data_IF_313594688926
#
_entry.id   IF_313594688926
#
_cell.length_a   1.000
_cell.length_b   1.000
_cell.length_c   1.000
_cell.angle_alpha   90.00
_cell.angle_beta   90.00
_cell.angle_gamma   90.00
#
_symmetry.space_group_name_H-M   'P 1'
#
loop_
_entity.id
_entity.type
_entity.pdbx_description
1 polymer ?
#
# COMPACT_ATOMS: atom_id res chain seq x y z
N UNK A 1 -4.06 -15.79 -18.80
CA UNK A 1 -4.00 -14.17 -19.09
C UNK A 1 -5.57 -14.53 -20.28
N UNK A 2 -6.53 -14.11 -20.00
CA UNK A 2 -7.71 -13.89 -20.99
C UNK A 2 -7.48 -12.50 -21.51
N UNK A 3 -7.19 -11.40 -20.86
CA UNK A 3 -7.28 -10.25 -21.53
C UNK A 3 -6.09 -9.39 -21.78
N UNK A 4 -6.09 -8.38 -22.37
CA UNK A 4 -4.70 -7.45 -22.76
C UNK A 4 -4.26 -7.17 -21.37
N UNK A 5 -2.90 -6.78 -20.98
CA UNK A 5 -2.73 -6.72 -19.68
C UNK A 5 -1.06 -5.04 -19.82
N UNK A 6 -0.82 -5.02 -18.89
CA UNK A 6 0.13 -3.74 -19.14
C UNK A 6 1.34 -4.20 -17.81
N UNK A 7 2.31 -4.35 -18.18
CA UNK A 7 3.28 -4.96 -16.56
C UNK A 7 4.02 -3.55 -16.60
N UNK A 8 4.95 -3.62 -15.22
CA UNK A 8 5.40 -2.15 -14.66
C UNK A 8 6.65 -2.10 -15.54
N UNK A 9 7.33 -3.11 -16.37
CA UNK A 9 8.13 -2.73 -17.22
C UNK A 9 8.46 -3.75 -18.17
N UNK A 10 8.67 -3.76 -19.92
CA UNK A 10 8.90 -5.00 -20.52
C UNK A 10 10.20 -4.88 -20.67
N UNK A 11 11.19 -3.91 -20.40
CA UNK A 11 12.98 -4.02 -20.29
C UNK A 11 13.29 -4.62 -18.84
N UNK A 12 12.52 -4.53 -17.74
CA UNK A 12 13.09 -5.09 -16.74
C UNK A 12 13.01 -6.34 -16.01
N UNK A 13 14.13 -7.00 -15.64
CA UNK A 13 14.42 -8.36 -15.32
C UNK A 13 12.97 -9.04 -14.56
N UNK A 14 12.25 -8.24 -13.76
CA UNK A 14 11.42 -9.07 -12.91
C UNK A 14 10.03 -8.43 -13.83
N UNK A 15 9.87 -7.89 -14.10
CA UNK A 15 8.76 -7.22 -14.90
C UNK A 15 8.11 -7.54 -16.23
N UNK A 16 9.11 -7.76 -17.27
CA UNK A 16 8.25 -8.48 -18.19
C UNK A 16 7.82 -9.39 -18.82
N UNK A 17 7.28 -9.97 -19.37
CA UNK A 17 6.34 -10.83 -20.62
C UNK A 17 4.83 -10.52 -20.15
N UNK A 18 3.89 -10.94 -19.49
CA UNK A 18 2.90 -10.51 -18.92
C UNK A 18 2.26 -10.40 -17.34
N UNK A 19 3.59 -10.25 -16.52
CA UNK A 19 3.68 -10.21 -15.17
C UNK A 19 2.87 -8.98 -14.85
N UNK A 20 1.76 -8.87 -14.56
CA UNK A 20 0.72 -8.07 -13.75
C UNK A 20 0.48 -8.00 -12.34
N UNK A 21 1.14 -6.94 -11.78
CA UNK A 21 0.73 -6.54 -10.29
C UNK A 21 -1.21 -5.67 -10.11
N UNK A 22 -1.45 -6.12 -9.11
CA UNK A 22 -2.67 -5.45 -8.48
C UNK A 22 -2.50 -3.76 -8.19
N UNK A 23 -1.43 -3.55 -7.52
CA UNK A 23 -1.14 -2.18 -7.15
C UNK A 23 -0.42 -1.23 -8.55
N UNK A 24 0.42 -1.68 -9.57
CA UNK A 24 0.46 -0.75 -10.56
C UNK A 24 -0.68 -0.96 -11.76
N UNK A 25 -1.57 -2.15 -11.27
CA UNK A 25 -2.25 -1.79 -12.69
C UNK A 25 -3.44 -0.56 -12.34
N UNK A 26 -4.32 -0.42 -10.93
CA UNK A 26 -4.58 0.28 -10.74
C UNK A 26 -4.18 1.97 -11.42
N UNK A 27 -2.82 2.43 -10.76
CA UNK A 27 -2.34 3.44 -11.56
C UNK A 27 -2.23 3.51 -13.08
N UNK A 28 -1.72 2.72 -13.40
CA UNK A 28 -1.64 2.30 -15.23
C UNK A 28 -3.10 2.52 -15.58
N UNK A 29 -3.88 1.63 -15.40
CA UNK A 29 -5.25 2.03 -15.71
C UNK A 29 -5.95 3.50 -15.38
N UNK A 30 -5.78 4.13 -14.89
CA UNK A 30 -5.71 5.71 -14.34
C UNK A 30 -5.53 6.82 -15.31
N UNK A 31 -4.57 6.40 -15.65
CA UNK A 31 -3.75 7.31 -16.38
C UNK A 31 -3.92 7.25 -18.10
N UNK A 32 -3.91 5.51 -18.03
CA UNK A 32 -4.23 5.25 -19.50
C UNK A 32 -5.65 5.25 -20.08
N UNK A 33 -6.31 5.42 -19.22
CA UNK A 33 -7.74 5.68 -19.76
C UNK A 33 -7.67 6.69 -20.73
N UNK A 34 -7.31 7.99 -20.22
CA UNK A 34 -7.82 9.24 -20.82
C UNK A 34 -7.13 9.08 -22.86
N UNK A 35 -6.19 7.99 -22.71
CA UNK A 35 -5.61 7.51 -24.52
C UNK A 35 -5.79 6.59 -24.60
N UNK A 36 -5.78 5.62 -24.00
CA UNK A 36 -6.16 3.92 -24.31
C UNK A 36 -6.96 3.82 -23.38
N UNK A 37 -8.27 3.73 -23.92
CA UNK A 37 -9.38 3.18 -22.79
C UNK A 37 -9.36 2.16 -22.30
N UNK A 38 -9.51 1.10 -24.31
CA UNK A 38 -9.73 -0.29 -24.15
C UNK A 38 -8.85 -1.29 -23.34
N UNK A 39 -7.33 -1.01 -23.27
CA UNK A 39 -6.31 -1.65 -22.82
C UNK A 39 -6.28 -1.57 -21.09
N UNK A 40 -6.75 0.11 -20.57
CA UNK A 40 -6.84 0.13 -19.08
C UNK A 40 -8.34 -0.72 -18.79
N UNK A 41 -9.54 -1.07 -19.41
CA UNK A 41 -10.22 -1.76 -19.12
C UNK A 41 -9.59 -3.20 -18.78
N UNK A 42 -9.11 -3.82 -20.05
CA UNK A 42 -8.67 -5.25 -20.15
C UNK A 42 -7.40 -4.74 -19.09
N UNK A 43 -6.67 -4.72 -18.61
CA UNK A 43 -5.95 -4.40 -17.70
C UNK A 43 -6.57 -4.38 -16.32
N UNK A 44 -7.38 -4.19 -15.94
CA UNK A 44 -8.19 -4.29 -14.86
C UNK A 44 -8.60 -5.78 -14.63
N UNK A 45 -9.38 -6.12 -16.19
CA UNK A 45 -10.08 -7.39 -16.49
C UNK A 45 -8.85 -8.83 -16.44
N UNK A 46 -7.82 -8.15 -16.46
CA UNK A 46 -6.22 -9.59 -16.36
C UNK A 46 -6.65 -10.13 -15.21
N UNK A 47 -6.30 -8.71 -13.90
CA UNK A 47 -6.28 -8.98 -12.72
C UNK A 47 -7.71 -9.99 -12.09
N UNK A 48 -8.68 -9.77 -12.62
CA UNK A 48 -10.03 -10.16 -11.76
C UNK A 48 -10.72 -11.21 -12.59
N UNK A 49 -10.11 -11.59 -13.72
CA UNK A 49 -10.12 -12.74 -14.32
C UNK A 49 -9.27 -14.28 -13.32
N UNK A 50 -8.88 -13.53 -12.03
CA UNK A 50 -8.60 -14.63 -11.30
C UNK A 50 -8.77 -14.15 -9.99
N UNK A 51 -9.37 -13.22 -9.78
CA UNK A 51 -10.45 -13.41 -8.14
C UNK A 51 -10.73 -14.51 -8.13
N UNK A 52 -10.35 -15.10 -6.88
CA UNK A 52 -10.58 -15.78 -6.10
C UNK A 52 -12.33 -16.03 -6.10
N UNK A 53 -12.73 -17.23 -6.34
CA UNK A 53 -14.05 -17.60 -6.36
C UNK A 53 -14.61 -18.36 -5.35
N UNK A 54 -15.38 -18.47 -4.56
CA UNK A 54 -16.12 -18.83 -3.06
C UNK A 54 -15.91 -20.96 -3.39
N UNK A 55 -15.86 -21.17 -4.78
CA UNK A 55 -15.58 -22.77 -5.04
C UNK A 55 -14.02 -23.00 -5.14
N UNK A 56 -13.15 -22.22 -4.86
CA UNK A 56 -11.86 -21.76 -5.83
C UNK A 56 -10.60 -23.20 -4.99
N UNK A 57 -10.40 -23.88 -5.71
CA UNK A 57 -9.83 -25.57 -4.75
C UNK A 57 -8.41 -25.76 -4.45
N UNK A 58 -7.93 -24.48 -4.10
CA UNK A 58 -6.85 -23.95 -3.24
C UNK A 58 -7.14 -23.22 -2.02
N UNK A 59 -7.96 -21.90 -2.56
CA UNK A 59 -8.46 -21.19 -1.39
C UNK A 59 -9.83 -20.40 -1.14
N UNK A 60 -10.55 -21.33 -1.39
CA UNK A 60 -11.77 -21.11 -1.15
C UNK A 60 -12.05 -20.28 0.11
N UNK A 61 -11.46 -19.50 1.31
CA UNK A 61 -11.14 -19.18 2.33
C UNK A 61 -11.08 -17.44 1.75
N UNK A 62 -10.41 -17.20 0.76
CA UNK A 62 -9.80 -16.16 0.38
C UNK A 62 -10.75 -15.66 -0.75
N UNK A 63 -12.24 -16.08 -1.14
CA UNK A 63 -12.70 -15.57 -2.14
C UNK A 63 -12.89 -14.00 -2.03
N UNK A 64 -12.76 -13.82 -3.56
CA UNK A 64 -12.96 -12.04 -3.42
C UNK A 64 -11.09 -11.44 -3.33
N UNK A 65 -10.49 -12.18 -3.12
CA UNK A 65 -8.91 -11.58 -3.02
C UNK A 65 -8.38 -11.68 -4.54
N UNK A 66 -7.91 -10.63 -4.62
CA UNK A 66 -7.19 -10.37 -6.30
C UNK A 66 -5.41 -11.00 -5.78
N UNK A 67 -4.98 -11.82 -6.69
CA UNK A 67 -3.45 -11.90 -6.59
C UNK A 67 -2.62 -10.91 -6.94
N UNK A 68 -1.54 -11.05 -5.84
CA UNK A 68 -0.60 -9.80 -5.96
C UNK A 68 0.60 -10.12 -7.14
N UNK A 69 0.38 -11.28 -7.89
CA UNK A 69 1.18 -11.46 -9.20
C UNK A 69 0.51 -12.33 -10.28
N UNK A 70 -0.16 -11.83 -11.43
CA UNK A 70 -0.66 -13.22 -12.31
C UNK A 70 -0.02 -13.01 -13.63
N UNK A 71 0.19 -14.09 -14.13
CA UNK A 71 1.42 -14.14 -15.09
C UNK A 71 1.08 -15.48 -15.91
N UNK A 72 2.18 -15.83 -17.26
CA UNK A 72 1.43 -16.64 -18.24
C UNK A 72 1.41 -17.85 -17.62
N UNK A 73 2.48 -18.82 -16.92
CA UNK A 73 2.39 -19.54 -15.98
C UNK A 73 1.71 -19.60 -14.86
N UNK A 74 0.85 -20.16 -14.22
CA UNK A 74 0.29 -20.35 -12.76
C UNK A 74 1.53 -21.20 -12.42
N UNK A 75 1.18 -20.98 -10.64
CA UNK A 75 1.29 -21.84 -9.88
C UNK A 75 1.63 -23.38 -10.10
N UNK A 76 2.14 -24.54 -9.60
CA UNK A 76 2.21 -26.12 -9.53
C UNK A 76 0.86 -26.61 -8.86
N UNK A 77 0.26 -25.49 -8.04
CA UNK A 77 -0.70 -25.65 -7.31
C UNK A 77 -2.23 -25.43 -8.45
N UNK A 78 -1.99 -25.07 -9.31
CA UNK A 78 -2.95 -24.55 -10.43
C UNK A 78 -2.81 -25.14 -11.69
N UNK A 79 -1.59 -26.95 -11.46
CA UNK A 79 -1.50 -26.98 -12.81
C UNK A 79 -0.37 -26.37 -13.97
N UNK A 80 -0.10 -25.46 -13.00
CA UNK A 80 1.15 -24.86 -14.09
C UNK A 80 2.53 -25.16 -13.90
N UNK A 81 3.65 -24.57 -13.71
CA UNK A 81 5.19 -24.41 -13.22
C UNK A 81 5.68 -23.06 -13.29
N UNK A 82 4.70 -22.36 -13.05
CA UNK A 82 5.27 -20.81 -12.89
C UNK A 82 5.87 -20.41 -11.64
N UNK A 83 7.48 -20.12 -11.91
CA UNK A 83 8.11 -19.91 -10.49
C UNK A 83 7.51 -17.95 -10.07
N UNK A 84 6.70 -17.52 -10.85
CA UNK A 84 6.96 -15.91 -10.57
C UNK A 84 5.18 -15.28 -10.09
N UNK A 85 3.89 -16.41 -10.21
CA UNK A 85 2.71 -16.43 -9.69
C UNK A 85 2.27 -16.29 -8.14
N UNK A 86 2.31 -15.24 -7.81
CA UNK A 86 2.45 -15.38 -6.39
C UNK A 86 0.40 -15.00 -5.62
N UNK A 87 0.16 -15.58 -4.75
CA UNK A 87 -1.10 -15.39 -4.28
C UNK A 87 -0.59 -15.24 -2.63
N UNK A 88 0.58 -15.47 -2.60
CA UNK A 88 1.11 -15.13 -0.43
C UNK A 88 0.31 -13.86 -0.27
N UNK A 89 0.08 -13.10 -0.78
CA UNK A 89 -0.43 -11.68 -0.61
C UNK A 89 -1.26 -10.94 -1.65
N UNK A 90 -2.13 -9.77 -1.38
CA UNK A 90 -1.95 -9.10 -2.62
C UNK A 90 -1.71 -8.20 -2.90
N UNK A 91 -1.44 -6.62 -3.62
CA UNK A 91 -1.52 -5.16 -2.89
C UNK A 91 -2.60 -3.87 -2.47
N UNK A 92 -1.93 -2.68 -2.11
CA UNK A 92 -3.04 -2.03 -1.56
C UNK A 92 -4.19 -1.75 -2.32
N UNK A 93 -5.52 -1.65 -1.87
CA UNK A 93 -6.82 -1.60 -2.93
C UNK A 93 -7.07 0.17 -3.48
N UNK A 94 -6.76 0.53 -4.69
CA UNK A 94 -6.90 1.28 -5.28
C UNK A 94 -7.89 1.09 -6.79
N UNK A 95 -8.10 -0.21 -6.72
CA UNK A 95 -9.20 -0.92 -7.29
C UNK A 95 -10.43 -0.08 -8.16
N UNK A 96 -11.60 0.59 -6.44
CA UNK A 96 -12.65 1.12 -7.33
C UNK A 96 -12.67 3.03 -7.38
N UNK A 97 -11.47 3.02 -7.47
CA UNK A 97 -10.34 4.63 -7.93
C UNK A 97 -9.81 4.21 -9.09
N UNK A 98 -9.50 3.26 -9.60
CA UNK A 98 -8.91 3.25 -11.05
C UNK A 98 -10.59 2.82 -11.92
N UNK A 99 -11.46 2.06 -11.61
CA UNK A 99 -12.73 1.52 -12.26
C UNK A 99 -13.37 2.81 -12.60
N UNK A 100 -13.78 3.64 -11.22
CA UNK A 100 -14.38 4.73 -11.22
C UNK A 100 -13.44 5.81 -12.39
N UNK A 101 -12.58 5.92 -12.70
CA UNK A 101 -11.68 7.00 -13.56
C UNK A 101 -11.89 6.43 -15.39
N UNK A 102 -12.15 5.29 -15.30
CA UNK A 102 -12.18 4.41 -16.52
C UNK A 102 -13.77 5.08 -16.96
N UNK A 103 -15.00 5.18 -15.68
CA UNK A 103 -16.42 5.57 -16.18
C UNK A 103 -16.26 7.13 -15.97
N UNK A 104 -15.30 7.81 -15.65
CA UNK A 104 -15.42 8.97 -15.47
C UNK A 104 -15.36 9.41 -17.21
N UNK A 105 -13.86 8.95 -17.40
CA UNK A 105 -13.50 9.36 -19.15
C UNK A 105 -14.44 8.80 -20.25
N UNK A 106 -15.06 7.33 -20.01
CA UNK A 106 -16.03 6.55 -20.89
C UNK A 106 -17.39 7.13 -21.21
N UNK A 107 -18.09 7.18 -19.51
CA UNK A 107 -19.11 6.64 -19.12
C UNK A 107 -20.10 6.18 -19.54
N UNK A 108 -19.45 4.73 -19.36
CA UNK A 108 -19.58 3.22 -20.05
C UNK A 108 -20.56 2.61 -18.37
N UNK A 109 -21.31 3.04 -18.21
CA UNK A 109 -22.81 2.10 -17.46
C UNK A 109 -22.22 0.32 -17.53
N UNK A 110 -22.80 -0.38 -18.49
CA UNK A 110 -22.11 -1.31 -18.74
C UNK A 110 -20.17 -1.84 -18.24
N UNK A 111 -19.75 -0.89 -17.98
CA UNK A 111 -18.55 -1.10 -17.11
C UNK A 111 -18.54 -1.48 -15.61
N UNK A 112 -19.17 -0.33 -14.95
CA UNK A 112 -19.97 -0.11 -13.75
C UNK A 112 -20.28 -1.37 -13.56
N UNK A 113 -21.42 -2.19 -14.27
CA UNK A 113 -21.97 -3.60 -13.95
C UNK A 113 -21.06 -4.52 -13.86
N UNK A 114 -20.20 -4.33 -14.70
CA UNK A 114 -19.01 -5.81 -14.88
C UNK A 114 -18.41 -5.57 -13.39
N UNK A 115 -18.17 -4.60 -13.32
CA UNK A 115 -16.86 -4.52 -12.25
C UNK A 115 -17.47 -4.37 -10.73
N UNK A 116 -18.67 -3.56 -10.80
CA UNK A 116 -19.18 -3.90 -9.63
C UNK A 116 -19.12 -4.59 -8.52
N UNK A 117 -19.70 -6.16 -8.87
CA UNK A 117 -19.79 -6.98 -7.90
C UNK A 117 -18.38 -7.77 -7.25
N UNK A 118 -17.26 -7.36 -8.95
CA UNK A 118 -15.68 -7.85 -8.12
C UNK A 118 -15.33 -7.09 -7.39
N UNK A 119 -15.82 -5.89 -6.93
CA UNK A 119 -15.01 -4.88 -6.05
C UNK A 119 -15.83 -5.13 -4.71
N UNK A 120 -17.34 -5.40 -4.64
CA UNK A 120 -17.42 -5.78 -3.19
C UNK A 120 -17.32 -7.17 -2.74
N UNK A 121 -16.94 -7.87 -4.09
CA UNK A 121 -16.24 -9.12 -3.38
C UNK A 121 -14.59 -9.35 -2.68
N UNK A 122 -14.06 -8.21 -3.04
CA UNK A 122 -12.36 -7.78 -3.08
C UNK A 122 -12.72 -6.60 -1.80
N UNK A 123 -13.73 -5.96 -1.64
CA UNK A 123 -14.02 -5.28 -0.61
C UNK A 123 -14.17 -6.36 0.81
N UNK A 124 -15.49 -6.61 0.38
CA UNK A 124 -15.68 -7.94 1.79
C UNK A 124 -14.27 -8.88 2.42
N UNK A 125 -13.52 -9.01 1.21
CA UNK A 125 -12.20 -10.10 1.45
C UNK A 125 -11.30 -9.40 2.45
N UNK A 126 -11.21 -8.05 1.98
CA UNK A 126 -10.13 -7.13 3.27
C UNK A 126 -11.00 -7.53 4.90
N UNK A 127 -12.13 -7.11 4.87
CA UNK A 127 -13.13 -7.56 6.21
C UNK A 127 -13.01 -8.68 6.73
N UNK A 128 -12.86 -9.39 6.06
CA UNK A 128 -12.89 -11.04 6.47
C UNK A 128 -11.29 -11.22 6.99
N UNK A 129 -10.60 -11.25 6.13
CA UNK A 129 -8.69 -12.00 5.90
C UNK A 129 -7.97 -11.19 6.29
N UNK A 130 -8.28 -9.97 7.19
CA UNK A 130 -7.25 -8.61 7.04
C UNK A 130 -7.82 -7.58 8.24
N UNK A 131 -8.64 -7.92 9.11
CA UNK A 131 -9.14 -7.02 10.15
C UNK A 131 -9.48 -8.06 11.46
N UNK A 132 -7.83 -7.79 11.55
CA UNK A 132 -7.33 -9.18 13.13
C UNK A 132 -8.31 -9.09 14.60
N UNK A 133 -8.49 -7.48 14.00
CA UNK A 133 -9.37 -7.46 15.69
C UNK A 133 -10.67 -7.13 15.67
N UNK A 134 -11.53 -6.95 14.36
CA UNK A 134 -12.56 -6.93 14.46
C UNK A 134 -13.10 -5.63 14.13
N UNK A 135 -12.10 -4.37 13.99
CA UNK A 135 -12.83 -3.03 14.15
C UNK A 135 -13.65 -2.72 12.74
N UNK A 136 -13.21 -3.16 11.87
CA UNK A 136 -13.79 -2.71 10.57
C UNK A 136 -12.55 -1.89 9.85
N UNK A 137 -11.32 -1.83 10.42
CA UNK A 137 -10.01 -0.90 10.15
C UNK A 137 -8.83 -2.56 9.54
N UNK A 138 -8.92 -2.20 8.16
CA UNK A 138 -7.89 -3.37 7.47
C UNK A 138 -6.46 -3.46 7.98
N UNK A 139 -5.66 -4.45 8.40
CA UNK A 139 -4.32 -4.51 8.32
C UNK A 139 -3.70 -5.08 7.05
N UNK A 140 -2.32 -4.67 6.65
CA UNK A 140 -1.49 -5.51 5.55
C UNK A 140 -1.29 -7.06 6.40
N UNK A 141 -1.37 -8.10 5.21
CA UNK A 141 -0.63 -8.79 6.14
C UNK A 141 -0.84 -9.88 4.92
N UNK A 142 -0.59 -11.46 5.08
CA UNK A 142 -0.59 -12.30 4.33
C UNK A 142 -1.53 -13.64 4.06
N UNK A 143 -1.71 -14.12 3.19
CA UNK A 143 -2.54 -15.63 2.68
C UNK A 143 -1.96 -16.45 3.54
N UNK A 144 -3.03 -17.05 3.93
CA UNK A 144 -2.37 -19.16 4.36
C UNK A 144 -2.06 -19.80 2.76
N UNK A 145 -0.84 -20.17 2.99
CA UNK A 145 0.27 -20.28 1.81
C UNK A 145 1.23 -21.56 2.17
N UNK A 146 1.72 -22.51 1.41
CA UNK A 146 2.76 -23.58 1.19
C UNK A 146 3.61 -22.41 2.16
N UNK A 147 4.50 -21.67 1.96
CA UNK A 147 5.40 -20.76 2.01
C UNK A 147 5.28 -19.97 3.46
N UNK A 148 4.14 -20.25 3.86
CA UNK A 148 3.74 -19.20 5.36
C UNK A 148 3.82 -19.91 6.69
N UNK A 149 3.09 -21.57 6.07
CA UNK A 149 2.70 -22.22 6.96
C UNK A 149 2.93 -23.63 6.76
N UNK A 150 3.25 -24.21 7.94
CA UNK A 150 2.98 -25.95 7.57
C UNK A 150 1.37 -26.65 7.47
N UNK A 151 1.29 -27.97 6.91
CA UNK A 151 0.31 -28.40 6.54
C UNK A 151 -0.81 -28.29 7.77
N UNK A 152 -0.20 -28.58 8.87
CA UNK A 152 -1.12 -28.27 10.12
C UNK A 152 -1.87 -26.78 10.36
N UNK A 153 -1.21 -25.74 9.80
CA UNK A 153 -1.53 -24.12 10.16
C UNK A 153 -0.17 -23.57 10.98
N UNK A 154 0.42 -24.25 11.25
CA UNK A 154 1.39 -23.68 12.07
C UNK A 154 2.51 -22.38 11.25
N UNK A 155 2.43 -21.11 11.51
CA UNK A 155 2.93 -20.43 10.91
C UNK A 155 4.77 -20.68 11.08
N UNK A 156 5.04 -20.67 9.83
CA UNK A 156 6.45 -20.83 9.82
C UNK A 156 7.57 -19.62 9.96
N UNK A 157 8.69 -19.81 10.69
CA UNK A 157 9.74 -18.92 10.66
C UNK A 157 11.33 -19.24 10.31
N UNK A 158 12.45 -17.94 10.45
CA UNK A 158 13.78 -18.79 10.98
C UNK A 158 14.47 -18.00 11.61
N UNK A 159 14.95 -18.50 12.36
CA UNK A 159 15.74 -17.81 13.19
C UNK A 159 17.16 -17.80 13.26
N UNK A 160 17.88 -16.92 13.02
CA UNK A 160 19.22 -16.63 12.48
C UNK A 160 20.52 -16.56 14.19
N UNK A 161 21.32 -16.96 14.31
CA UNK A 161 22.07 -16.68 15.48
C UNK A 161 23.45 -17.23 15.12
N UNK A 162 24.23 -16.31 14.83
CA UNK A 162 25.97 -16.29 14.00
C UNK A 162 25.52 -17.39 12.92
N UNK A 163 26.65 -18.20 13.05
CA UNK A 163 26.25 -19.31 11.58
C UNK A 163 24.93 -20.18 11.37
N UNK A 164 24.76 -19.93 12.79
CA UNK A 164 22.95 -20.67 13.27
C UNK A 164 21.75 -20.71 12.64
N UNK A 165 21.55 -21.13 11.33
CA UNK A 165 19.91 -20.94 11.19
C UNK A 165 18.76 -22.29 11.45
N UNK A 166 18.22 -22.33 12.18
CA UNK A 166 16.81 -22.78 12.31
C UNK A 166 15.58 -22.15 12.35
N UNK A 167 14.92 -23.53 11.15
CA UNK A 167 13.24 -23.42 10.94
C UNK A 167 12.33 -23.92 11.82
N UNK A 168 11.55 -22.79 12.25
CA UNK A 168 11.03 -23.29 13.65
C UNK A 168 8.96 -22.81 13.25
N UNK A 169 8.22 -23.26 14.12
CA UNK A 169 7.08 -23.05 13.76
C UNK A 169 6.18 -23.04 14.86
N UNK A 170 4.80 -21.96 15.01
CA UNK A 170 3.72 -21.86 15.42
C UNK A 170 4.23 -20.72 16.21
N UNK A 171 2.99 -19.53 16.33
CA UNK A 171 2.94 -18.14 16.61
C UNK A 171 3.80 -18.40 18.38
N UNK A 172 3.30 -19.08 19.07
CA UNK A 172 3.67 -19.31 20.34
C UNK A 172 4.81 -18.92 20.44
N UNK A 173 5.57 -20.37 19.95
CA UNK A 173 7.38 -20.30 19.80
C UNK A 173 8.21 -18.68 19.64
N UNK A 174 7.43 -18.38 18.56
CA UNK A 174 7.64 -17.25 17.27
C UNK A 174 7.63 -16.29 18.71
N UNK A 175 6.82 -16.03 19.79
CA UNK A 175 6.39 -14.44 20.63
C UNK A 175 7.45 -14.89 21.62
N UNK A 176 7.76 -16.23 21.96
CA UNK A 176 8.79 -16.72 23.08
C UNK A 176 10.40 -15.96 22.25
N UNK A 177 10.58 -16.51 21.43
CA UNK A 177 11.81 -16.52 20.81
C UNK A 177 11.80 -15.08 20.50
N UNK A 178 10.84 -13.91 20.45
CA UNK A 178 11.36 -12.60 19.96
C UNK A 178 11.30 -11.77 21.51
N UNK A 179 10.62 -12.18 22.03
CA UNK A 179 10.80 -11.66 23.96
C UNK A 179 12.14 -11.98 23.96
N UNK A 180 12.67 -12.89 23.67
CA UNK A 180 13.97 -13.31 24.34
C UNK A 180 14.83 -12.35 23.22
N UNK A 181 14.63 -11.51 22.55
CA UNK A 181 15.68 -11.23 21.81
C UNK A 181 17.31 -11.52 21.65
N UNK A 182 17.07 -12.95 21.39
CA UNK A 182 18.56 -13.74 21.63
C UNK A 182 18.64 -13.93 20.19
N UNK A 183 18.84 -13.09 19.05
CA UNK A 183 18.91 -13.60 17.56
C UNK A 183 19.48 -12.46 16.97
N UNK A 184 20.19 -12.79 15.53
CA UNK A 184 20.70 -11.60 14.95
C UNK A 184 19.70 -11.14 13.76
N UNK A 185 18.67 -12.11 13.32
CA UNK A 185 17.01 -11.73 12.56
C UNK A 185 16.72 -12.61 12.59
N UNK A 186 15.23 -12.74 12.77
CA UNK A 186 13.90 -13.60 12.57
C UNK A 186 13.90 -13.12 10.73
N UNK A 187 13.75 -14.32 10.17
CA UNK A 187 12.74 -14.18 9.02
C UNK A 187 11.57 -14.97 8.64
N UNK A 188 10.34 -14.57 8.63
CA UNK A 188 9.01 -14.78 8.76
C UNK A 188 8.34 -14.31 7.03
N UNK A 189 8.24 -15.96 6.21
CA UNK A 189 7.89 -15.57 4.97
C UNK A 189 6.49 -14.81 5.01
N UNK A 190 5.65 -15.42 5.82
CA UNK A 190 4.74 -14.09 6.31
C UNK A 190 4.29 -13.03 5.99
N UNK A 191 5.57 -12.41 6.67
CA UNK A 191 5.69 -10.99 7.32
C UNK A 191 6.66 -9.91 6.09
N UNK A 192 7.48 -10.70 5.49
CA UNK A 192 8.00 -10.28 4.38
C UNK A 192 6.55 -10.36 3.04
N UNK A 193 5.36 -11.36 2.67
CA UNK A 193 4.65 -11.15 2.38
C UNK A 193 3.86 -10.53 3.01
N UNK A 194 3.19 -9.88 4.05
CA UNK A 194 3.04 -8.18 4.20
C UNK A 194 3.49 -7.04 3.92
N UNK A 195 4.91 -7.03 4.00
CA UNK A 195 5.80 -6.08 3.69
C UNK A 195 5.51 -5.74 2.10
N UNK A 196 5.57 -7.14 1.31
CA UNK A 196 4.76 -6.89 -0.67
C UNK A 196 3.42 -6.59 -0.44
N UNK A 197 2.45 -6.45 0.82
CA UNK A 197 1.31 -6.03 0.14
C UNK A 197 1.19 -4.90 0.46
N UNK A 198 1.97 -4.43 1.55
CA UNK A 198 2.07 -3.05 1.53
C UNK A 198 2.85 -1.84 0.09
N UNK A 199 3.57 -2.85 -0.50
CA UNK A 199 3.86 -2.16 -1.65
C UNK A 199 5.26 -1.11 -1.66
N UNK A 200 5.12 -1.38 -0.70
CA UNK A 200 6.55 -0.84 0.79
C UNK A 200 7.23 -1.70 1.24
N UNK A 201 8.36 -2.30 0.44
CA UNK A 201 8.96 -3.75 1.24
C UNK A 201 9.92 -3.48 2.32
N UNK A 202 10.64 -1.64 2.40
CA UNK A 202 11.27 -1.92 3.28
C UNK A 202 11.24 -0.17 3.99
N UNK A 203 10.13 0.16 3.93
CA UNK A 203 9.56 1.22 4.56
C UNK A 203 9.60 1.20 6.27
N UNK A 204 10.32 2.22 6.71
CA UNK A 204 10.63 2.53 8.16
C UNK A 204 9.19 2.37 9.18
N UNK A 205 7.85 2.45 8.90
CA UNK A 205 6.71 2.49 9.20
C UNK A 205 6.70 0.73 9.36
N UNK A 206 7.14 0.14 8.49
CA UNK A 206 6.98 -1.66 8.68
C UNK A 206 8.04 -2.73 9.89
N UNK A 207 9.38 -1.75 10.17
CA UNK A 207 10.47 -1.81 11.18
C UNK A 207 11.56 -1.63 10.62
N UNK A 208 11.60 -1.33 8.99
CA UNK A 208 12.82 -1.72 8.65
C UNK A 208 13.77 -0.34 8.67
N UNK A 209 14.91 -0.65 9.22
CA UNK A 209 15.92 0.31 9.57
C UNK A 209 17.36 -0.41 9.71
N UNK A 210 18.27 -0.03 9.01
CA UNK A 210 19.71 -0.41 9.17
C UNK A 210 20.39 -0.52 10.44
N UNK A 211 21.05 -1.40 10.70
CA UNK A 211 21.93 -1.71 12.11
C UNK A 211 22.34 -0.17 12.41
N UNK A 212 23.49 0.68 11.67
CA UNK A 212 24.03 1.84 12.19
C UNK A 212 22.72 2.57 12.70
N UNK A 213 21.62 3.06 11.49
CA UNK A 213 20.11 3.72 11.98
C UNK A 213 20.03 3.28 13.11
N UNK A 214 19.78 2.05 13.84
CA UNK A 214 19.01 1.74 14.61
C UNK A 214 20.05 1.99 16.12
N UNK A 215 21.13 1.82 16.00
CA UNK A 215 22.30 1.91 17.11
C UNK A 215 22.50 3.32 17.38
N UNK A 216 22.12 4.18 16.28
CA UNK A 216 21.79 5.79 16.76
C UNK A 216 20.53 6.34 16.92
N UNK A 217 19.62 5.52 16.94
CA UNK A 217 17.97 5.87 17.61
C UNK A 217 17.91 5.52 19.17
N UNK A 218 18.87 3.95 19.47
CA UNK A 218 18.61 3.59 20.65
C UNK A 218 19.87 4.26 21.79
N UNK A 219 21.12 5.27 20.85
CA UNK A 219 21.81 5.87 21.75
C UNK A 219 20.96 7.17 22.19
N UNK A 220 19.86 7.62 21.41
CA UNK A 220 19.41 8.85 21.65
C UNK A 220 18.27 8.63 22.30
N UNK A 221 17.99 7.44 22.64
CA UNK A 221 17.26 6.62 23.96
C UNK A 221 16.11 6.00 23.56
N UNK A 222 15.81 5.76 21.98
CA UNK A 222 14.83 5.28 21.86
C UNK A 222 15.28 3.47 21.95
N UNK A 223 14.25 2.55 21.90
CA UNK A 223 14.42 0.76 22.18
C UNK A 223 14.62 0.15 21.04
N UNK A 224 15.09 -0.89 21.04
CA UNK A 224 15.15 -1.46 19.84
C UNK A 224 13.70 -2.26 19.23
N UNK A 225 12.73 -2.22 20.51
CA UNK A 225 11.90 -3.05 20.52
C UNK A 225 10.43 -2.03 19.48
N UNK A 226 10.71 -0.89 19.82
CA UNK A 226 9.70 -0.06 19.18
C UNK A 226 10.05 -0.41 17.44
N UNK A 227 10.86 -0.92 16.52
CA UNK A 227 10.89 -1.28 15.72
C UNK A 227 10.69 -3.01 15.19
N UNK A 228 10.21 -3.41 16.31
CA UNK A 228 9.19 -4.41 16.50
C UNK A 228 8.18 -4.56 15.67
N UNK A 229 7.54 -5.31 14.19
CA UNK A 229 6.52 -5.47 13.90
C UNK A 229 5.77 -6.68 14.69
N UNK A 230 4.83 -6.88 15.37
CA UNK A 230 4.53 -8.43 15.98
C UNK A 230 3.37 -8.75 14.64
N UNK A 231 3.32 -10.09 14.53
CA UNK A 231 2.47 -10.82 13.72
C UNK A 231 1.57 -11.15 14.13
N UNK A 232 0.10 -11.38 13.60
CA UNK A 232 -0.82 -12.41 14.68
C UNK A 232 -1.69 -13.21 13.24
N UNK A 233 -2.26 -14.63 13.69
CA UNK A 233 -2.90 -15.17 12.98
C UNK A 233 -4.52 -15.03 12.53
N UNK A 234 -5.21 -14.96 11.51
CA UNK A 234 -6.60 -14.01 11.46
C UNK A 234 -7.23 -15.90 11.01
N UNK A 235 -8.27 -16.27 11.88
CA UNK A 235 -9.17 -17.23 12.04
C UNK A 235 -10.85 -17.12 12.19
N UNK A 236 -11.18 -17.96 10.86
CA UNK A 236 -12.80 -17.71 11.39
C UNK A 236 -13.44 -18.06 11.80
N UNK A 237 -14.87 -18.03 12.26
CA UNK A 237 -15.86 -18.26 13.06
C UNK A 237 -15.66 -19.50 13.78
N UNK A 238 -15.10 -20.71 12.88
CA UNK A 238 -15.11 -22.10 13.08
C UNK A 238 -13.60 -22.54 13.83
N UNK A 239 -12.46 -21.71 13.93
CA UNK A 239 -11.08 -21.59 14.23
C UNK A 239 -10.23 -21.91 13.17
N UNK A 240 -10.93 -21.73 11.83
CA UNK A 240 -10.14 -22.03 10.80
C UNK A 240 -8.91 -21.00 10.21
N UNK A 241 -7.53 -21.19 10.08
CA UNK A 241 -6.50 -20.64 9.44
C UNK A 241 -7.45 -19.71 8.16
N UNK A 242 -7.39 -18.39 8.10
CA UNK A 242 -7.85 -17.48 6.87
C UNK A 242 -6.51 -16.81 6.23
N UNK A 243 -5.68 -16.27 7.23
CA UNK A 243 -4.53 -15.61 7.15
C UNK A 243 -3.64 -15.35 8.20
N UNK A 244 -2.85 -14.44 7.53
CA UNK A 244 -2.50 -13.28 8.79
C UNK A 244 -2.57 -12.03 8.26
N UNK A 245 -2.16 -11.16 9.76
CA UNK A 245 -2.05 -9.54 9.77
C UNK A 245 -0.77 -8.83 10.43
N UNK A 246 0.20 -7.66 10.29
CA UNK A 246 0.40 -6.95 11.00
C UNK A 246 -0.52 -6.88 12.24
N UNK A 247 0.21 -6.68 13.07
CA UNK A 247 -0.57 -6.35 14.96
C UNK A 247 0.01 -4.26 14.63
N UNK A 248 -0.63 -4.17 13.57
CA UNK A 248 -0.72 -2.60 13.30
C UNK A 248 -1.52 -2.13 11.90
N UNK A 249 -2.57 -1.73 12.69
CA UNK A 249 -3.12 -0.92 11.20
C UNK A 249 -2.48 0.46 10.55
N UNK A 250 -1.93 -0.19 9.32
CA UNK A 250 -1.72 1.14 8.58
C UNK A 250 -2.70 2.50 7.95
N UNK A 251 -1.89 3.74 8.23
CA UNK A 251 -3.10 4.84 7.89
C UNK A 251 -3.38 4.80 6.34
N UNK A 252 -2.09 4.21 5.33
CA UNK A 252 -2.10 4.55 4.09
C UNK A 252 -3.65 3.52 3.87
N UNK A 253 -3.66 2.42 4.22
CA UNK A 253 -4.21 1.30 4.15
C UNK A 253 -6.19 1.73 4.73
N UNK A 254 -6.17 1.78 5.74
CA UNK A 254 -7.35 2.51 5.83
C UNK A 254 -8.05 3.70 5.60
N UNK A 255 -7.30 5.02 4.95
CA UNK A 255 -7.56 5.83 3.46
C UNK A 255 -8.06 5.49 1.78
N UNK A 256 -7.00 3.81 2.00
CA UNK A 256 -7.45 3.30 0.64
C UNK A 256 -8.99 2.66 0.78
N UNK A 257 -9.34 1.80 1.62
CA UNK A 257 -10.43 1.22 2.66
C UNK A 257 -11.30 2.20 2.75
N UNK A 258 -10.77 3.70 3.19
CA UNK A 258 -12.15 5.13 2.96
C UNK A 258 -12.24 5.24 1.37
N UNK A 259 -11.42 5.28 0.89
CA UNK A 259 -11.65 5.63 -0.92
C UNK A 259 -12.61 4.44 -1.58
N UNK A 260 -11.97 3.16 -1.03
CA UNK A 260 -13.14 2.09 -1.97
C UNK A 260 -14.77 2.30 -1.16
N UNK A 261 -14.95 2.23 -0.55
CA UNK A 261 -16.21 2.43 0.22
C UNK A 261 -17.06 3.84 -0.24
N UNK A 262 -15.95 4.55 -0.48
CA UNK A 262 -16.59 6.10 -1.21
C UNK A 262 -17.10 5.91 -2.60
N UNK A 263 -16.02 5.26 -3.22
CA UNK A 263 -16.13 5.17 -4.83
C UNK A 263 -17.10 3.84 -4.83
N UNK A 264 -17.16 2.56 -4.20
CA UNK A 264 -18.15 1.83 -4.17
C UNK A 264 -19.58 2.16 -4.02
N UNK A 265 -19.95 3.17 -2.82
CA UNK A 265 -20.80 4.34 -2.85
C UNK A 265 -21.40 5.16 -4.20
N UNK A 266 -20.44 5.45 -4.74
CA UNK A 266 -20.83 6.09 -6.08
C UNK A 266 -21.38 5.34 -7.31
N UNK A 267 -20.64 4.17 -7.22
CA UNK A 267 -21.04 3.45 -8.24
C UNK A 267 -22.40 2.69 -7.99
N UNK A 268 -22.48 2.59 -6.83
CA UNK A 268 -23.85 1.85 -6.38
C UNK A 268 -25.58 2.82 -6.51
N UNK A 269 -24.99 3.98 -6.47
CA UNK A 269 -25.56 5.28 -6.61
C UNK A 269 -26.09 5.14 -8.09
N UNK A 270 -25.09 5.36 -8.89
CA UNK A 270 -25.03 5.55 -10.60
C UNK A 270 -25.91 4.46 -10.94
N UNK A 271 -25.61 2.72 -10.68
CA UNK A 271 -26.04 1.53 -10.62
C UNK A 271 -27.57 1.64 -10.04
N UNK A 272 -28.25 2.78 -9.57
CA UNK A 272 -29.80 2.62 -9.03
C UNK A 272 -29.77 1.81 -7.50
N UNK A 273 -28.48 1.49 -7.07
CA UNK A 273 -28.82 0.55 -5.71
C UNK A 273 -28.81 1.71 -4.25
N UNK A 274 -29.23 2.34 -3.87
CA UNK A 274 -29.19 2.99 -2.66
C UNK A 274 -29.02 2.76 -1.39
N UNK A 275 -29.62 1.87 -1.12
CA UNK A 275 -29.33 0.83 -0.21
C UNK A 275 -28.01 0.38 -0.09
N UNK A 276 -27.16 -0.01 -0.57
CA UNK A 276 -25.77 -0.29 -0.88
C UNK A 276 -25.03 1.06 -1.11
N UNK A 277 -25.60 1.95 -1.64
CA UNK A 277 -24.55 3.07 -1.70
C UNK A 277 -24.65 3.92 -0.07
N UNK A 278 -25.94 3.87 0.77
CA UNK A 278 -25.59 4.52 2.15
C UNK A 278 -25.11 3.72 2.90
N UNK A 279 -24.82 2.57 2.74
CA UNK A 279 -23.94 1.45 4.05
C UNK A 279 -22.80 1.73 3.42
N UNK A 280 -22.18 1.61 2.22
CA UNK A 280 -20.55 1.89 1.61
C UNK A 280 -20.36 3.60 2.54
N UNK A 281 -21.58 4.77 2.42
CA UNK A 281 -21.26 5.94 2.77
C UNK A 281 -21.02 5.50 4.29
N UNK A 282 -21.57 4.92 4.86
CA UNK A 282 -21.38 4.93 6.32
C UNK A 282 -20.65 4.10 7.01
N UNK A 283 -20.03 3.45 6.36
CA UNK A 283 -18.63 2.81 6.39
C UNK A 283 -17.28 3.70 6.25
N UNK A 284 -17.62 4.67 4.71
CA UNK A 284 -16.20 5.55 4.71
C UNK A 284 -16.41 6.69 5.74
N UNK A 285 -17.45 6.75 6.55
CA UNK A 285 -17.42 7.69 7.57
C UNK A 285 -17.17 7.22 8.88
N UNK A 286 -17.38 6.27 8.94
CA UNK A 286 -16.72 5.24 10.31
C UNK A 286 -15.30 5.20 10.17
N UNK A 287 -14.74 5.14 8.85
CA UNK A 287 -13.03 4.51 8.69
C UNK A 287 -12.39 6.44 8.78
N UNK A 288 -12.89 7.76 8.58
CA UNK A 288 -12.61 8.78 8.34
C UNK A 288 -12.57 9.21 9.68
N UNK A 289 -14.00 8.87 10.75
CA UNK A 289 -13.64 8.83 11.86
C UNK A 289 -12.48 8.80 12.49
N UNK A 290 -12.33 7.23 12.52
CA UNK A 290 -11.17 6.55 12.82
C UNK A 290 -9.83 7.36 12.59
N UNK A 291 -9.54 7.11 11.39
CA UNK A 291 -8.11 7.60 10.73
C UNK A 291 -8.28 9.21 11.82
N UNK A 292 -9.11 9.94 11.66
CA UNK A 292 -9.10 11.24 12.52
C UNK A 292 -8.81 11.34 13.99
N UNK A 293 -9.65 10.22 14.83
CA UNK A 293 -9.21 9.83 16.31
C UNK A 293 -7.68 9.63 16.47
N UNK A 294 -7.10 8.17 15.43
CA UNK A 294 -6.12 6.92 16.00
C UNK A 294 -5.34 7.58 15.80
N UNK A 295 -5.13 7.71 14.05
CA UNK A 295 -3.80 7.89 13.81
C UNK A 295 -3.56 9.44 13.28
N UNK A 296 -3.88 10.36 13.53
CA UNK A 296 -3.39 11.52 13.73
C UNK A 296 -2.81 11.82 15.04
N UNK A 297 -1.37 12.30 15.23
CA UNK A 297 -0.75 13.07 15.92
C UNK A 297 -1.01 14.52 16.31
N UNK A 298 -1.52 15.30 17.12
CA UNK A 298 -1.90 16.63 17.50
C UNK A 298 -0.38 17.30 17.84
N UNK A 299 0.95 16.53 18.37
CA UNK A 299 1.69 17.22 18.91
C UNK A 299 2.82 17.33 17.33
N UNK A 300 2.99 16.11 16.84
CA UNK A 300 3.87 16.30 15.42
C UNK A 300 2.68 16.70 14.35
N UNK A 301 1.31 17.46 14.07
CA UNK A 301 0.51 17.56 12.90
C UNK A 301 0.76 16.82 12.08
N UNK A 302 0.94 15.15 12.17
CA UNK A 302 0.82 14.61 11.30
C UNK A 302 0.29 13.27 11.46
N UNK A 303 -0.30 12.13 10.27
CA UNK A 303 -0.57 10.87 10.06
C UNK A 303 0.11 9.70 9.97
N UNK A 304 0.20 8.98 11.36
CA UNK A 304 0.99 7.70 11.33
C UNK A 304 -0.01 6.58 11.51
N UNK A 305 0.58 5.01 11.52
CA UNK A 305 0.15 4.20 11.68
C UNK A 305 -0.06 3.80 12.65
N UNK A 306 -1.11 2.98 13.48
CA UNK A 306 -1.06 2.24 14.99
C UNK A 306 -0.43 0.88 15.35
N UNK A 307 -0.32 0.92 16.46
CA UNK A 307 0.18 -0.62 16.59
C UNK A 307 -1.76 -1.24 17.48
N UNK A 308 -1.86 -2.18 17.05
CA UNK A 308 -2.57 -3.52 17.57
C UNK A 308 -2.41 -4.28 19.02
N UNK A 309 -2.37 -3.01 19.76
CA UNK A 309 -2.14 -3.11 21.48
C UNK A 309 -2.83 -4.09 21.96
N UNK A 310 -2.23 -4.83 23.01
CA UNK A 310 -3.14 -5.73 23.68
C UNK A 310 -3.90 -5.81 24.10
N UNK A 311 -4.52 -4.58 24.36
CA UNK A 311 -5.56 -3.63 24.96
C UNK A 311 -6.17 -2.53 24.42
N UNK A 312 -6.73 -2.28 23.09
CA UNK A 312 -7.55 -0.48 22.51
C UNK A 312 -7.83 0.09 24.10
N UNK A 313 -7.16 1.35 23.42
CA UNK A 313 -7.77 2.44 24.23
C UNK A 313 -8.86 2.77 24.42
N UNK A 314 -8.96 3.64 25.63
CA UNK A 314 -10.25 4.02 26.17
C UNK A 314 -11.28 4.70 25.02
N UNK A 315 -10.51 5.46 24.17
CA UNK A 315 -11.05 5.92 22.47
C UNK A 315 -11.50 5.05 21.67
N UNK A 316 -11.67 3.93 21.99
CA UNK A 316 -11.78 2.67 20.86
C UNK A 316 -10.62 2.70 20.06
N UNK A 317 -9.33 3.31 19.87
CA UNK A 317 -8.36 3.01 19.17
C UNK A 317 -7.59 1.37 19.41
N UNK A 318 -6.95 1.19 18.38
CA UNK A 318 -6.57 -0.38 18.81
C UNK A 318 -5.20 0.16 19.37
N UNK A 319 -4.30 1.06 19.26
CA UNK A 319 -3.27 1.35 19.85
C UNK A 319 -2.70 2.86 19.61
N UNK A 320 -1.98 3.37 20.06
CA UNK A 320 -1.43 4.64 19.65
C UNK A 320 -0.56 4.89 18.23
N UNK A 321 -0.31 6.38 17.74
CA UNK A 321 0.33 6.35 16.65
C UNK A 321 1.61 6.19 16.88
N UNK A 322 2.50 5.51 15.62
CA UNK A 322 3.91 5.14 15.99
C UNK A 322 4.68 6.47 15.53
N UNK A 323 4.77 7.38 16.46
CA UNK A 323 5.58 8.59 15.89
C UNK A 323 7.14 8.32 16.02
N UNK A 324 7.25 7.36 16.88
CA UNK A 324 8.90 7.55 17.07
C UNK A 324 9.54 6.63 15.89
N UNK A 325 8.72 6.12 14.64
CA UNK A 325 9.20 5.24 13.39
C UNK A 325 9.48 6.46 12.61
N UNK A 326 8.88 8.03 12.55
CA UNK A 326 9.12 9.00 11.98
C UNK A 326 7.95 9.18 10.94
N UNK A 327 7.93 10.34 9.99
CA UNK A 327 6.68 10.41 9.07
C UNK A 327 6.96 9.92 7.61
N UNK A 328 6.70 9.30 7.00
CA UNK A 328 6.43 9.12 5.77
C UNK A 328 4.87 9.36 4.64
N UNK A 329 5.32 9.12 3.62
CA UNK A 329 3.94 9.24 2.82
C UNK A 329 2.72 8.84 2.58
N UNK A 330 2.71 7.68 3.75
CA UNK A 330 1.22 7.05 4.55
C UNK A 330 0.73 8.78 5.23
N UNK A 331 1.56 9.50 5.79
CA UNK A 331 0.62 10.65 6.64
C UNK A 331 0.03 11.63 5.60
N UNK A 332 0.17 11.70 4.34
CA UNK A 332 -0.37 12.65 3.11
C UNK A 332 -2.01 11.60 2.47
N UNK A 333 -1.98 10.28 2.65
CA UNK A 333 -2.90 9.14 2.62
C UNK A 333 -4.09 10.08 2.89
N UNK A 334 -4.21 10.23 3.78
CA UNK A 334 -5.78 10.58 4.23
C UNK A 334 -6.26 12.34 3.85
N UNK A 335 -5.28 12.47 3.17
CA UNK A 335 -5.56 14.11 1.91
C UNK A 335 -5.78 13.29 0.89
N UNK A 336 -5.38 12.95 0.19
CA UNK A 336 -5.51 12.23 -0.92
C UNK A 336 -6.75 11.74 -1.37
N UNK A 337 -7.00 10.51 -0.32
CA UNK A 337 -8.34 9.81 -0.46
C UNK A 337 -9.48 10.48 0.13
N UNK A 338 -9.21 11.54 0.89
CA UNK A 338 -10.39 12.60 1.15
C UNK A 338 -10.86 12.03 3.11
N UNK A 339 -10.52 11.50 3.46
CA UNK A 339 -10.67 11.02 4.88
C UNK A 339 -10.30 11.90 5.84
N UNK A 340 -9.51 13.05 5.53
CA UNK A 340 -8.99 13.96 6.57
C UNK A 340 -9.67 14.66 7.17
N UNK A 341 -9.99 15.68 8.19
CA UNK A 341 -10.55 16.86 8.41
C UNK A 341 -9.95 18.18 8.27
N UNK A 342 -10.21 19.39 7.61
CA UNK A 342 -9.46 20.36 7.12
C UNK A 342 -8.56 20.54 8.23
N UNK A 343 -8.42 20.97 9.29
CA UNK A 343 -7.40 20.89 10.47
C UNK A 343 -6.70 20.34 10.16
N UNK A 344 -6.99 18.69 10.01
CA UNK A 344 -5.65 17.93 9.98
C UNK A 344 -4.91 17.96 8.75
N UNK A 345 -5.54 18.33 7.53
CA UNK A 345 -5.20 18.63 6.44
C UNK A 345 -4.13 19.74 5.86
N UNK A 346 -4.68 21.02 7.27
CA UNK A 346 -3.68 21.89 7.11
C UNK A 346 -2.39 22.02 7.82
N UNK A 347 -2.42 21.07 8.50
CA UNK A 347 -1.36 21.02 9.58
C UNK A 347 -0.12 19.88 8.75
N UNK A 348 -0.86 18.40 8.35
CA UNK A 348 -0.19 17.74 7.46
C UNK A 348 0.30 18.53 6.41
N UNK A 349 -0.01 19.72 5.55
CA UNK A 349 0.86 20.80 4.58
C UNK A 349 1.36 21.01 5.26
N UNK A 350 1.71 21.98 6.06
CA UNK A 350 2.64 22.53 6.55
C UNK A 350 3.76 21.50 6.85
N UNK A 351 3.84 20.42 7.20
CA UNK A 351 5.28 19.22 7.66
C UNK A 351 5.42 19.29 5.78
N UNK A 352 4.62 18.70 5.06
CA UNK A 352 4.84 18.40 3.34
C UNK A 352 5.71 19.63 3.08
N UNK A 353 5.06 20.94 3.23
CA UNK A 353 6.13 22.19 2.97
C UNK A 353 7.32 22.33 3.38
N UNK A 354 7.74 21.89 4.87
CA UNK A 354 8.82 22.28 5.64
C UNK A 354 10.27 21.63 4.82
N UNK A 355 10.99 22.60 4.79
CA UNK A 355 12.31 21.82 4.13
C UNK A 355 13.24 20.59 4.79
N UNK A 356 12.75 20.62 6.06
CA UNK A 356 13.65 19.78 7.29
C UNK A 356 12.85 18.65 7.52
N UNK A 357 11.64 18.66 6.24
CA UNK A 357 10.99 17.41 6.50
C UNK A 357 11.11 16.79 5.20
N UNK A 358 9.95 17.19 3.73
CA UNK A 358 9.53 16.65 2.73
C UNK A 358 10.01 17.89 1.60
N UNK A 359 9.85 19.13 1.89
CA UNK A 359 10.19 19.55 0.91
C UNK A 359 11.79 20.02 0.59
N UNK A 360 12.66 18.47 0.14
CA UNK A 360 13.33 18.42 -0.41
C UNK A 360 13.83 18.98 -1.45
N UNK A 361 14.95 18.82 -2.63
CA UNK A 361 15.27 19.38 -3.61
C UNK A 361 14.24 18.48 -4.61
N UNK A 362 14.45 17.12 -4.51
CA UNK A 362 13.26 16.65 -5.34
C UNK A 362 12.39 16.44 -4.14
N UNK A 363 10.68 17.15 -3.81
CA UNK A 363 9.93 16.74 -2.94
C UNK A 363 9.20 15.73 -2.52
N UNK A 364 8.79 15.34 -1.23
CA UNK A 364 7.66 14.21 -0.95
C UNK A 364 8.62 13.22 -1.45
N UNK A 365 9.41 12.88 -0.46
CA UNK A 365 9.77 11.39 -0.60
C UNK A 365 9.38 10.25 0.68
N UNK A 366 9.93 9.26 0.39
CA UNK A 366 9.14 8.20 1.14
C UNK A 366 9.61 7.95 2.25
N UNK A 367 10.34 8.42 2.88
CA UNK A 367 10.33 8.90 4.59
C UNK A 367 10.81 10.99 4.72
N UNK A 368 10.28 11.38 6.12
CA UNK A 368 10.92 12.70 5.97
C UNK A 368 12.51 12.94 6.45
N UNK A 369 12.88 13.90 6.02
CA UNK A 369 14.63 14.33 6.49
C UNK A 369 14.48 13.64 8.01
N UNK A 370 13.29 13.54 9.12
CA UNK A 370 13.79 13.98 10.17
C UNK A 370 13.58 12.26 10.39
N UNK A 371 12.98 11.52 9.70
CA UNK A 371 12.38 10.13 10.01
C UNK A 371 14.39 9.71 10.43
N UNK A 372 14.13 8.71 11.57
CA UNK A 372 15.27 7.45 12.40
C UNK A 372 15.96 6.92 11.21
N UNK A 373 15.39 6.44 9.84
CA UNK A 373 15.65 5.49 9.28
C UNK A 373 15.97 5.68 7.66
N UNK A 374 15.53 7.25 7.85
CA UNK A 374 15.87 8.00 6.36
C UNK A 374 17.69 7.67 5.91
N UNK A 375 17.52 7.53 4.77
CA UNK A 375 18.22 7.27 3.71
C UNK A 375 17.82 7.86 2.01
N UNK A 376 18.58 8.94 1.85
CA UNK A 376 18.68 9.45 0.22
C UNK A 376 18.05 8.55 -0.49
N UNK A 377 19.00 7.42 -0.67
CA UNK A 377 19.50 6.57 -2.09
C UNK A 377 18.66 5.20 -1.57
N UNK A 378 17.87 4.74 -0.15
CA UNK A 378 16.55 3.86 0.20
C UNK A 378 15.35 4.06 -0.10
N UNK A 379 14.96 3.03 -1.37
CA UNK A 379 14.30 3.03 -1.62
C UNK A 379 12.07 3.68 -1.37
N UNK A 380 12.12 2.47 -0.01
CA UNK A 380 11.06 3.47 0.22
C UNK A 380 11.20 3.63 2.29
N UNK A 381 12.38 4.31 2.34
CA UNK A 381 13.50 5.65 3.34
C UNK A 381 13.27 6.28 3.02
N UNK A 382 13.48 7.45 1.45
CA UNK A 382 13.79 8.39 1.14
C UNK A 382 13.36 9.04 0.04
N UNK A 383 13.65 8.18 -1.04
CA UNK A 383 13.57 7.93 -2.49
C UNK A 383 12.57 8.63 -2.90
N UNK A 384 11.97 9.45 -3.91
CA UNK A 384 10.90 9.83 -4.34
C UNK A 384 10.06 9.40 -5.87
N UNK A 385 8.77 8.69 -5.40
CA UNK A 385 8.32 8.21 -6.37
C UNK A 385 7.35 8.70 -6.84
N UNK A 386 6.95 8.96 -8.09
CA UNK A 386 5.93 9.84 -8.61
C UNK A 386 4.13 9.61 -8.18
N UNK A 387 3.53 8.22 -7.97
CA UNK A 387 3.00 8.01 -7.35
C UNK A 387 2.64 8.93 -6.08
N UNK A 388 3.71 8.84 -4.81
CA UNK A 388 3.45 9.24 -4.04
C UNK A 388 3.63 10.51 -3.70
N UNK A 389 4.47 11.25 -4.80
CA UNK A 389 4.33 12.52 -4.67
C UNK A 389 3.24 13.29 -5.57
N UNK A 390 2.82 12.81 -6.88
CA UNK A 390 1.34 13.25 -7.22
C UNK A 390 0.19 13.30 -6.23
N UNK A 391 0.08 11.78 -5.32
CA UNK A 391 -0.74 11.74 -4.10
C UNK A 391 -0.76 12.71 -3.70
N UNK A 392 0.32 13.12 -2.54
CA UNK A 392 0.66 14.56 -1.98
C UNK A 392 0.27 15.81 -2.62
N UNK A 393 1.06 16.14 -4.09
CA UNK A 393 -0.27 16.91 -4.80
C UNK A 393 -1.52 16.76 -4.79
N UNK A 394 -1.92 16.01 -5.16
CA UNK A 394 -3.70 15.93 -5.56
C UNK A 394 -4.31 16.04 -4.12
N UNK A 395 -3.75 15.20 -2.48
CA UNK A 395 -4.34 15.77 -1.69
C UNK A 395 -3.77 17.23 -0.72
N UNK A 396 -2.79 17.93 -1.58
CA UNK A 396 -2.89 19.29 -1.23
C UNK A 396 -3.92 20.04 -1.74
N UNK A 397 -4.05 19.66 -3.34
CA UNK A 397 -4.82 20.39 -3.84
C UNK A 397 -6.66 20.03 -3.47
N UNK A 398 -6.79 18.86 -3.00
CA UNK A 398 -8.08 18.63 -2.45
C UNK A 398 -8.64 19.66 -1.49
N UNK A 399 -7.64 19.88 -0.35
CA UNK A 399 -7.57 20.87 0.96
C UNK A 399 -7.56 22.33 0.66
N UNK A 400 -7.41 22.61 -0.73
CA UNK A 400 -7.38 23.92 -0.88
C UNK A 400 -5.75 24.65 -1.13
N UNK A 401 -4.78 23.80 -1.27
CA UNK A 401 -3.70 23.97 -1.31
C UNK A 401 -3.12 23.87 -3.05
N UNK A 402 -3.97 24.25 -3.76
CA UNK A 402 -3.65 24.20 -5.54
C UNK A 402 -2.04 24.81 -5.41
N UNK A 403 -2.47 25.67 -5.43
CA UNK A 403 -0.82 26.86 -5.67
C UNK A 403 0.44 27.15 -5.01
N UNK A 404 0.13 25.14 -3.84
CA UNK A 404 1.58 25.02 -3.46
C UNK A 404 1.85 24.12 -4.19
N UNK A 405 0.38 23.19 -4.33
CA UNK A 405 1.02 21.89 -5.34
C UNK A 405 1.80 22.31 -6.60
N UNK A 406 1.21 23.01 -7.26
CA UNK A 406 1.47 23.61 -8.46
C UNK A 406 3.34 24.27 -7.94
N UNK A 407 3.42 24.64 -7.43
CA UNK A 407 5.02 24.78 -6.85
C UNK A 407 5.60 23.87 -6.73
N UNK A 408 5.42 22.72 -5.76
CA UNK A 408 6.33 21.67 -5.69
C UNK A 408 6.56 20.88 -7.27
N UNK A 409 5.17 20.66 -7.90
CA UNK A 409 5.26 20.08 -9.55
C UNK A 409 6.14 20.76 -10.33
N UNK A 410 6.22 22.26 -10.20
CA UNK A 410 7.15 23.24 -11.12
C UNK A 410 8.89 22.49 -10.34
N UNK A 411 8.75 22.66 -9.23
CA UNK A 411 10.17 22.17 -8.87
C UNK A 411 10.56 20.62 -9.12
N UNK A 412 9.34 19.75 -8.97
CA UNK A 412 9.43 18.46 -9.74
C UNK A 412 10.22 18.25 -10.86
N UNK A 413 9.47 19.64 -11.52
CA UNK A 413 9.85 19.13 -13.30
C UNK A 413 11.18 19.70 -13.17
N UNK A 414 11.59 20.86 -12.95
CA UNK A 414 13.33 21.42 -12.94
C UNK A 414 14.27 20.39 -12.14
N UNK A 415 14.21 19.62 -10.82
CA UNK A 415 15.02 19.10 -10.38
C UNK A 415 15.38 17.63 -10.58
N UNK A 416 13.86 16.90 -11.30
CA UNK A 416 13.67 15.78 -11.59
C UNK A 416 14.81 15.06 -12.80
N UNK A 417 16.12 14.94 -12.66
CA UNK A 417 17.13 14.98 -13.78
C UNK A 417 16.36 13.53 -14.30
N UNK A 418 17.10 14.01 -15.80
CA UNK A 418 16.12 13.49 -16.99
C UNK A 418 14.99 13.44 -17.72
N UNK A 419 14.08 14.15 -17.00
CA UNK A 419 12.78 14.30 -17.37
C UNK A 419 12.54 15.07 -18.61
N UNK A 420 13.26 16.20 -18.66
CA UNK A 420 13.48 16.54 -20.54
C UNK A 420 14.36 15.66 -20.99
N UNK A 421 15.56 14.79 -20.92
CA UNK A 421 16.16 14.12 -21.86
C UNK A 421 15.42 12.69 -22.32
N UNK A 422 16.38 11.91 -23.47
CA UNK A 422 15.46 10.94 -23.99
C UNK A 422 15.96 9.72 -23.28
N UNK A 423 16.54 9.85 -21.92
CA UNK A 423 16.57 8.75 -21.11
C UNK A 423 15.10 7.78 -21.32
N UNK A 424 14.93 6.78 -20.78
CA UNK A 424 13.81 6.23 -20.46
C UNK A 424 13.42 6.46 -18.82
N UNK A 425 12.00 6.78 -18.58
CA UNK A 425 11.32 6.72 -17.47
C UNK A 425 11.89 5.47 -16.49
N UNK A 426 12.38 5.74 -14.92
CA UNK A 426 12.75 4.88 -14.21
C UNK A 426 11.90 5.20 -12.71
N UNK A 427 12.19 4.55 -11.78
CA UNK A 427 11.31 3.79 -10.90
C UNK A 427 10.93 5.52 -9.73
N UNK A 428 12.05 6.07 -9.78
CA UNK A 428 12.12 6.81 -8.48
C UNK A 428 13.19 8.12 -8.52
N UNK A 429 13.51 9.04 -7.80
CA UNK A 429 14.67 9.60 -7.80
C UNK A 429 15.04 10.16 -5.87
N UNK A 430 16.61 10.10 -5.85
CA UNK A 430 17.04 11.04 -4.76
C UNK A 430 17.01 11.79 -4.64
N UNK A 431 15.87 12.27 -2.97
CA UNK A 431 15.39 13.62 -3.02
C UNK A 431 16.29 14.65 -2.69
N UNK A 432 18.00 14.59 -3.00
CA UNK A 432 18.57 15.39 -2.52
C UNK A 432 19.57 15.72 -3.67
N UNK A 433 19.42 15.11 -4.66
CA UNK A 433 20.54 14.82 -5.81
C UNK A 433 19.30 15.21 -7.28
N UNK A 434 18.09 14.52 -7.05
CA UNK A 434 17.43 14.18 -8.33
C UNK A 434 17.78 13.09 -9.23
N UNK A 435 19.07 12.06 -9.01
CA UNK A 435 18.95 11.11 -9.19
C UNK A 435 18.25 9.94 -9.41
N UNK A 436 18.22 9.78 -10.90
CA UNK A 436 16.98 8.21 -10.89
C UNK A 436 17.85 7.54 -10.86
N UNK A 437 16.80 6.17 -10.61
CA UNK A 437 17.17 4.67 -10.21
C UNK A 437 15.99 3.93 -10.56
N UNK A 438 16.11 2.79 -10.61
CA UNK A 438 15.36 1.95 -11.03
C UNK A 438 15.38 0.83 -12.40
N UNK A 439 13.93 0.05 -12.38
CA UNK A 439 13.54 -0.37 -13.86
C UNK A 439 13.72 0.48 -15.34
N UNK A 440 14.27 0.69 -16.22
CA UNK A 440 14.13 1.53 -16.90
C UNK A 440 12.71 1.21 -17.71
N UNK A 441 11.84 2.34 -18.30
CA UNK A 441 10.71 2.10 -19.26
C UNK A 441 9.47 1.54 -18.21
N UNK A 442 9.62 2.46 -16.70
CA UNK A 442 8.18 1.76 -16.03
C UNK A 442 7.18 2.41 -15.91
N UNK A 443 6.24 1.72 -16.08
CA UNK A 443 4.92 2.35 -16.01
C UNK A 443 4.20 2.79 -15.10
N UNK A 444 4.30 2.34 -14.07
CA UNK A 444 3.15 3.93 -12.75
C UNK A 444 4.16 4.56 -13.02
N UNK A 445 5.55 4.97 -13.03
CA UNK A 445 5.85 6.88 -13.39
C UNK A 445 5.59 7.35 -14.39
N UNK A 446 5.85 6.47 -15.39
CA UNK A 446 5.13 7.01 -16.97
C UNK A 446 2.93 7.37 -16.59
N UNK A 447 2.68 6.69 -15.66
CA UNK A 447 1.34 6.61 -15.17
C UNK A 447 0.99 8.10 -14.83
N UNK A 448 2.32 8.36 -13.48
CA UNK A 448 1.89 10.06 -12.62
C UNK A 448 2.52 10.94 -13.59
N UNK A 449 4.01 10.82 -14.05
CA UNK A 449 4.52 11.44 -15.00
C UNK A 449 2.97 12.36 -15.99
N UNK A 450 2.52 11.29 -16.60
CA UNK A 450 1.24 11.78 -17.26
C UNK A 450 0.15 12.27 -16.48
N UNK A 451 -0.17 12.13 -15.34
CA UNK A 451 -1.16 12.82 -14.32
C UNK A 451 -1.17 13.83 -14.07
N UNK A 452 0.68 14.62 -13.79
CA UNK A 452 1.45 15.58 -13.30
C UNK A 452 1.14 16.37 -14.88
N UNK A 453 1.52 16.20 -16.17
CA UNK A 453 1.24 16.51 -17.11
C UNK A 453 -0.56 17.22 -17.33
N UNK A 454 -1.28 16.30 -16.64
CA UNK A 454 -2.86 16.97 -17.00
C UNK A 454 -3.13 17.64 -15.93
N UNK A 455 -2.84 17.51 -14.69
CA UNK A 455 -3.18 18.30 -13.25
C UNK A 455 -2.59 19.65 -13.10
N UNK A 456 -1.12 19.59 -13.12
CA UNK A 456 -0.19 20.42 -12.32
C UNK A 456 0.81 20.95 -13.42
N UNK A 457 1.52 20.37 -14.49
CA UNK A 457 2.90 21.05 -15.13
C UNK A 457 2.20 22.08 -15.84
N UNK A 458 2.24 23.60 -16.05
CA UNK A 458 1.67 24.76 -16.81
C UNK A 458 2.75 25.31 -16.91
N UNK A 459 3.06 26.13 -17.92
CA UNK A 459 3.79 27.25 -18.52
C UNK A 459 3.72 28.47 -17.12
N UNK A 460 4.73 28.72 -16.44
CA UNK A 460 4.61 30.11 -15.60
C UNK A 460 4.67 31.38 -16.19
#
# INVERSE_FOLDING_TARGET
MKHNTVTPSVTARWFSGNQTYAWDSWKIAFAMVHFNPEIAKDSIRALFDWQIQPNDPIRPQDAGMIPDLVTWNTIPERGGDGGNWNERNTKPSLAAWSVMEVYNVTKDNAWLQEMYPKLVAYHDWWLRNRDHNGNGVPEYGATKDKAHNTASGEMLFTVKKGDKEETLSGLKTYEEIATSGQYDSLTIPAQEAAGWESGRDDAAVFGFIDKDQLDKYVANGGKRSDWTVKFAENRDNNGNLVGYSLLQESVDQASYMYSDNHYLAKIAAILGKPEEAEHYQTLAKQLANYINTCMFDRQSGFYYDIRIEDKPLANGCAGHPIIERGKGPEGWSPLFNGAATQAHADAVVKVMLDPKEFNTFVPLGTAALTNPAFGADIYWRGRVWVDQFWFGLKGMERYGYRDDALKLADTFFKHAKGLTTNGPIQENYNPLTGAQQGAPNFSWSAAHLYMLYNDFFRKQ
#
